data_IF_667293039537
#
_entry.id   IF_667293039537
#
_cell.length_a   1.000
_cell.length_b   1.000
_cell.length_c   1.000
_cell.angle_alpha   90.00
_cell.angle_beta   90.00
_cell.angle_gamma   90.00
#
_symmetry.space_group_name_H-M   'P 1'
#
loop_
_entity.id
_entity.type
_entity.pdbx_description
1 polymer ?
#
# COMPACT_ATOMS: atom_id res chain seq x y z
N UNK A 1 -2.73 -3.82 -8.84
CA UNK A 1 -4.05 -2.98 -8.23
C UNK A 1 -3.21 -1.69 -7.88
N UNK A 2 -2.88 -0.85 -8.96
CA UNK A 2 -2.32 0.27 -9.06
C UNK A 2 -2.33 1.60 -8.06
N UNK A 3 -1.29 1.96 -7.51
CA UNK A 3 -1.36 3.26 -6.44
C UNK A 3 -2.73 4.60 -6.55
N UNK A 4 -3.35 4.39 -7.72
CA UNK A 4 -3.92 5.22 -8.58
C UNK A 4 -5.27 4.44 -8.10
N UNK A 5 -6.01 3.30 -8.34
CA UNK A 5 -7.02 2.42 -8.12
C UNK A 5 -6.83 2.67 -6.73
N UNK A 6 -6.09 2.51 -5.74
CA UNK A 6 -6.65 2.40 -4.75
C UNK A 6 -6.48 3.68 -3.88
N UNK A 7 -6.23 4.70 -4.35
CA UNK A 7 -6.68 5.80 -4.06
C UNK A 7 -7.81 6.37 -4.01
N UNK A 8 -8.60 6.01 -5.59
CA UNK A 8 -9.68 5.81 -5.85
C UNK A 8 -10.75 5.26 -5.01
N UNK A 9 -10.69 3.78 -4.81
CA UNK A 9 -11.09 3.03 -3.55
C UNK A 9 -11.40 3.46 -2.41
N UNK A 10 -10.73 4.18 -1.94
CA UNK A 10 -11.10 4.93 -0.56
C UNK A 10 -11.33 5.96 -0.38
N UNK A 11 -11.29 6.99 -1.64
CA UNK A 11 -12.36 8.15 -1.84
C UNK A 11 -13.56 7.44 -1.97
N UNK A 12 -13.79 6.81 -2.57
CA UNK A 12 -15.02 6.23 -2.82
C UNK A 12 -15.89 5.58 -1.34
N UNK A 13 -15.13 5.10 -0.39
CA UNK A 13 -15.47 5.00 1.07
C UNK A 13 -15.49 6.32 1.43
N UNK A 14 -15.09 7.42 1.03
CA UNK A 14 -14.98 8.49 1.67
C UNK A 14 -13.81 9.21 2.64
N UNK A 15 -12.67 7.70 2.17
CA UNK A 15 -11.65 8.40 3.17
C UNK A 15 -10.74 8.75 1.95
N UNK A 16 -10.73 10.29 2.07
CA UNK A 16 -9.67 11.18 1.20
C UNK A 16 -8.35 11.47 1.86
N UNK A 17 -7.36 10.96 1.09
CA UNK A 17 -5.76 10.73 1.90
C UNK A 17 -5.00 11.69 1.38
N UNK A 18 -4.44 12.50 2.04
CA UNK A 18 -3.68 13.80 1.71
C UNK A 18 -2.24 13.61 0.99
N UNK A 19 -1.43 14.30 0.14
CA UNK A 19 -0.38 14.48 -0.76
C UNK A 19 0.75 13.79 0.18
N UNK A 20 0.92 14.16 1.46
CA UNK A 20 1.42 13.76 2.83
C UNK A 20 0.80 11.89 3.37
N UNK A 21 0.27 11.41 3.22
CA UNK A 21 -0.51 10.38 3.49
C UNK A 21 0.15 9.16 2.38
N UNK A 22 -0.24 9.80 0.85
CA UNK A 22 0.02 9.11 0.09
C UNK A 22 1.83 8.69 -0.05
N UNK A 23 2.45 9.63 -0.07
CA UNK A 23 3.88 9.45 0.25
C UNK A 23 4.30 8.60 1.53
N UNK A 24 3.79 8.60 2.68
CA UNK A 24 3.62 7.53 3.70
C UNK A 24 3.19 6.17 3.11
N UNK A 25 2.63 6.25 2.48
CA UNK A 25 2.01 4.81 1.96
C UNK A 25 3.40 4.49 1.10
N UNK A 26 4.19 4.71 0.19
CA UNK A 26 5.19 4.93 -0.82
C UNK A 26 5.88 4.79 0.31
N UNK A 27 6.71 5.22 1.10
CA UNK A 27 7.96 5.26 1.83
C UNK A 27 7.44 3.98 2.35
N UNK A 28 6.44 3.21 3.04
CA UNK A 28 6.15 2.46 3.93
C UNK A 28 6.29 1.12 2.91
N UNK A 29 5.83 1.18 1.68
CA UNK A 29 5.99 0.10 0.49
C UNK A 29 7.24 -0.11 0.22
N UNK A 30 8.44 0.49 -0.11
CA UNK A 30 9.21 0.29 -0.57
C UNK A 30 10.18 -0.31 0.95
N UNK A 31 9.91 0.29 1.98
CA UNK A 31 10.58 -0.15 3.23
C UNK A 31 10.37 -1.84 3.46
N UNK A 32 9.05 -2.08 2.94
CA UNK A 32 8.80 -3.73 3.55
C UNK A 32 9.08 -3.98 2.70
N UNK A 33 9.71 -3.96 1.11
CA UNK A 33 10.14 -4.36 -0.27
C UNK A 33 11.73 -4.82 0.68
N UNK A 34 12.16 -3.77 0.78
CA UNK A 34 13.54 -4.35 1.41
C UNK A 34 14.12 -4.79 2.78
N UNK A 35 13.02 -5.20 3.32
CA UNK A 35 12.91 -5.89 4.67
C UNK A 35 12.60 -7.05 4.10
N UNK A 36 11.84 -7.54 3.16
CA UNK A 36 11.20 -8.77 2.72
C UNK A 36 12.70 -9.40 2.25
N UNK A 37 12.84 -8.45 1.42
CA UNK A 37 14.54 -9.50 0.68
C UNK A 37 15.35 -10.29 1.38
N UNK A 38 15.64 -9.13 2.84
CA UNK A 38 16.28 -9.46 3.77
C UNK A 38 15.90 -10.64 4.90
N UNK A 39 14.55 -10.86 5.09
CA UNK A 39 14.13 -11.30 6.19
C UNK A 39 12.74 -12.58 5.61
N UNK A 40 12.05 -12.16 4.26
CA UNK A 40 10.86 -13.07 3.93
C UNK A 40 9.62 -12.62 4.72
N UNK A 41 9.34 -11.68 4.87
CA UNK A 41 8.37 -10.96 5.62
C UNK A 41 7.17 -11.49 5.04
N UNK A 42 6.89 -11.45 3.82
CA UNK A 42 5.68 -11.83 3.28
C UNK A 42 5.95 -12.03 1.89
N UNK A 43 5.23 -13.45 1.43
CA UNK A 43 5.13 -14.00 0.22
C UNK A 43 4.80 -13.00 -0.96
N UNK A 44 4.13 -11.94 -0.62
CA UNK A 44 3.17 -10.76 -1.41
C UNK A 44 4.70 -10.00 -1.39
N UNK A 45 5.09 -9.48 -2.66
CA UNK A 45 6.28 -8.54 -3.22
C UNK A 45 5.76 -7.38 -4.26
N UNK A 46 4.76 -7.56 -4.60
CA UNK A 46 4.43 -7.24 -5.78
C UNK A 46 3.60 -5.80 -5.21
N UNK A 47 3.93 -4.86 -5.69
CA UNK A 47 3.23 -3.23 -5.54
C UNK A 47 1.91 -3.52 -5.57
N UNK A 48 1.10 -4.64 -6.66
CA UNK A 48 -0.15 -4.71 -6.99
C UNK A 48 -0.89 -5.30 -5.98
N UNK A 49 0.00 -6.21 -5.03
CA UNK A 49 -0.81 -7.16 -4.19
C UNK A 49 -0.49 -7.07 -2.34
N UNK A 50 0.82 -5.80 -2.47
CA UNK A 50 0.73 -4.97 -1.25
C UNK A 50 0.40 -4.11 -0.84
N UNK A 51 -0.40 -2.88 -2.14
CA UNK A 51 -1.45 -2.01 -2.04
C UNK A 51 -3.06 -2.80 -1.93
N UNK A 52 -2.97 -3.56 -2.31
CA UNK A 52 -4.67 -4.17 -2.14
C UNK A 52 -4.81 -5.26 -1.07
N UNK A 53 -3.48 -5.96 -0.47
CA UNK A 53 -3.90 -7.04 0.36
C UNK A 53 -3.48 -6.77 1.71
N UNK A 54 -2.25 -5.96 1.30
CA UNK A 54 -1.88 -5.64 3.04
C UNK A 54 -2.60 -3.77 3.21
N UNK A 55 -2.78 -2.94 2.92
CA UNK A 55 -3.09 -1.76 2.93
C UNK A 55 -4.13 -1.51 2.89
N UNK A 56 -5.56 -2.19 1.66
CA UNK A 56 -6.84 -1.61 1.72
C UNK A 56 -7.24 -2.47 2.98
N UNK A 57 -6.72 -3.86 2.87
CA UNK A 57 -7.57 -4.86 3.81
C UNK A 57 -7.37 -4.00 5.44
N UNK A 58 -6.04 -3.72 5.36
CA UNK A 58 -5.76 -3.12 6.88
C UNK A 58 -7.01 -1.81 6.91
N UNK A 59 -7.35 -0.79 5.76
CA UNK A 59 -7.95 0.24 6.79
C UNK A 59 -9.64 -0.28 6.53
N UNK A 60 -10.21 -1.21 5.56
CA UNK A 60 -11.69 -1.36 5.35
C UNK A 60 -11.86 -2.22 6.45
#
# INVERSE_FOLDING_TARGET
MSKKEFIELLKNKGIILSDKQIEQFDKYFKLLVEWNEKMNLTAITDEEGVYLKHFYDSIT
#
